data_IF_447765461112
#
_entry.id   IF_447765461112
#
_cell.length_a   1.000
_cell.length_b   1.000
_cell.length_c   1.000
_cell.angle_alpha   90.00
_cell.angle_beta   90.00
_cell.angle_gamma   90.00
#
_symmetry.space_group_name_H-M   'P 1'
#
loop_
_entity.id
_entity.type
_entity.pdbx_description
1 polymer ?
#
# COMPACT_ATOMS: atom_id res chain seq x y z
N UNK A 1 -34.95 18.86 13.85
CA UNK A 1 -34.27 18.01 12.95
C UNK A 1 -32.31 17.75 12.87
N UNK A 2 -31.99 16.31 13.03
CA UNK A 2 -30.54 16.21 13.36
C UNK A 2 -30.46 16.42 12.16
N UNK A 3 -28.91 17.06 11.24
CA UNK A 3 -28.39 17.23 10.33
C UNK A 3 -28.11 15.79 9.81
N UNK A 4 -28.42 15.72 8.61
CA UNK A 4 -27.28 14.08 8.30
C UNK A 4 -26.20 14.67 8.05
N UNK A 5 -25.15 13.30 8.63
CA UNK A 5 -23.86 13.67 7.97
C UNK A 5 -23.77 14.23 6.96
N UNK A 6 -22.79 14.59 6.81
CA UNK A 6 -22.22 15.17 5.19
C UNK A 6 -20.78 14.29 5.00
N UNK A 7 -22.09 12.85 4.37
CA UNK A 7 -21.63 11.61 3.40
C UNK A 7 -20.50 12.55 2.46
N UNK A 8 -19.31 12.57 2.43
CA UNK A 8 -18.65 13.13 1.39
C UNK A 8 -17.90 11.75 0.31
N UNK A 9 -18.31 12.01 -0.84
CA UNK A 9 -17.58 10.42 -1.50
C UNK A 9 -16.08 10.31 -1.52
N UNK A 10 -15.83 9.40 -1.08
CA UNK A 10 -14.03 9.00 -1.11
C UNK A 10 -13.72 8.01 -1.66
N UNK A 11 -12.36 8.23 -2.26
CA UNK A 11 -11.52 7.46 -2.75
C UNK A 11 -10.45 6.63 -1.82
N UNK A 12 -10.63 5.46 -2.05
CA UNK A 12 -8.87 4.24 -1.26
C UNK A 12 -8.30 4.09 -2.26
N UNK A 13 -7.26 4.59 -2.19
CA UNK A 13 -6.07 4.36 -3.43
C UNK A 13 -4.99 4.06 -2.82
N UNK A 14 -4.36 3.35 -3.37
CA UNK A 14 -2.82 2.96 -3.15
C UNK A 14 -2.04 3.81 -4.07
N UNK A 15 -0.89 4.05 -3.72
CA UNK A 15 0.63 4.18 -4.37
C UNK A 15 1.21 3.76 -4.15
N UNK A 16 2.98 3.78 -4.79
CA UNK A 16 4.07 2.82 -4.59
C UNK A 16 5.04 3.69 -5.86
N UNK A 17 6.47 3.94 -5.35
CA UNK A 17 7.22 4.38 -6.44
C UNK A 17 8.66 4.17 -5.47
N UNK A 18 9.68 4.08 -6.60
CA UNK A 18 10.86 3.27 -6.14
C UNK A 18 11.70 5.11 -6.54
N UNK A 19 13.11 5.24 -6.08
CA UNK A 19 13.55 6.13 -6.41
C UNK A 19 14.16 5.93 -8.51
N UNK A 20 13.46 5.11 -9.14
CA UNK A 20 13.17 5.12 -10.86
C UNK A 20 12.50 5.26 -11.34
N UNK A 21 11.08 4.90 -10.82
CA UNK A 21 10.05 5.06 -11.32
C UNK A 21 8.55 4.81 -9.90
N UNK A 22 7.29 5.78 -10.73
CA UNK A 22 6.29 5.63 -9.85
C UNK A 22 5.56 4.02 -10.36
N UNK A 23 4.70 3.11 -9.17
CA UNK A 23 4.18 1.94 -9.76
C UNK A 23 2.55 2.81 -9.64
N UNK A 24 1.80 2.94 -11.04
CA UNK A 24 0.77 3.06 -11.36
C UNK A 24 -0.26 2.70 -9.78
N UNK A 25 -1.11 3.95 -9.53
CA UNK A 25 -1.82 3.98 -8.74
C UNK A 25 -3.22 2.93 -9.16
N UNK A 26 -3.47 2.26 -7.73
CA UNK A 26 -4.75 1.15 -7.73
C UNK A 26 -5.51 1.69 -6.40
N UNK A 27 -6.82 1.43 -7.21
CA UNK A 27 -7.94 1.54 -6.71
C UNK A 27 -8.84 0.69 -6.10
N UNK A 28 -8.78 0.69 -5.04
CA UNK A 28 -9.49 -0.24 -3.88
C UNK A 28 -11.48 -0.22 -4.27
N UNK A 29 -11.61 -1.11 -5.27
CA UNK A 29 -13.31 -0.80 -5.98
C UNK A 29 -14.05 -2.26 -5.74
N UNK A 30 -14.90 -1.94 -6.22
CA UNK A 30 -15.99 -2.63 -6.23
C UNK A 30 -16.94 -2.49 -7.11
N UNK A 31 -17.70 -3.36 -8.28
CA UNK A 31 -18.21 -3.11 -9.06
C UNK A 31 -19.97 -3.27 -8.42
N UNK A 32 -20.63 -2.14 -8.08
CA UNK A 32 -21.70 -2.11 -7.58
C UNK A 32 -23.19 -1.83 -8.68
N UNK A 33 -24.54 -1.78 -8.30
CA UNK A 33 -25.67 -1.65 -8.78
C UNK A 33 -25.45 -0.35 -10.04
N UNK A 34 -24.46 0.93 -9.77
CA UNK A 34 -24.41 2.19 -10.51
C UNK A 34 -22.81 2.61 -10.58
N UNK A 35 -21.85 1.57 -10.75
CA UNK A 35 -20.66 1.96 -11.42
C UNK A 35 -19.34 1.11 -9.79
N UNK A 36 -18.38 1.38 -9.86
CA UNK A 36 -17.57 1.45 -9.02
C UNK A 36 -17.95 1.72 -7.74
N UNK A 37 -17.56 1.13 -6.97
CA UNK A 37 -17.52 1.83 -5.09
C UNK A 37 -16.35 1.95 -4.42
N UNK A 38 -15.89 2.35 -3.71
CA UNK A 38 -14.56 2.78 -2.99
C UNK A 38 -15.09 1.39 -1.63
N UNK A 39 -14.28 0.40 -1.75
CA UNK A 39 -14.03 -0.49 -0.91
C UNK A 39 -13.14 -0.66 0.68
N UNK A 40 -13.44 -0.67 1.57
CA UNK A 40 -12.26 -1.14 2.70
C UNK A 40 -11.07 -1.81 2.34
N UNK A 41 -10.19 -1.29 2.73
CA UNK A 41 -8.32 -2.11 2.64
C UNK A 41 -8.29 -3.04 3.63
N UNK A 42 -8.55 -4.20 3.51
CA UNK A 42 -8.18 -5.61 4.10
C UNK A 42 -7.01 -5.85 4.07
N UNK A 43 -6.41 -7.04 4.53
CA UNK A 43 -5.53 -7.88 4.43
C UNK A 43 -5.15 -8.76 3.08
N UNK A 44 -6.27 -9.37 2.65
CA UNK A 44 -6.72 -9.74 1.61
C UNK A 44 -6.88 -8.90 0.19
N UNK A 45 -7.25 -7.63 0.14
CA UNK A 45 -7.50 -6.76 -1.32
C UNK A 45 -6.07 -6.36 -0.80
N UNK A 46 -5.06 -5.89 -0.01
CA UNK A 46 -4.05 -6.07 -0.18
C UNK A 46 -2.69 -6.88 -0.83
N UNK A 47 -2.55 -8.14 -0.18
CA UNK A 47 -2.30 -9.42 -0.79
C UNK A 47 -2.65 -9.24 -2.21
N UNK A 48 -3.67 -9.18 -2.73
CA UNK A 48 -4.22 -8.86 -3.83
C UNK A 48 -3.57 -8.27 -5.28
N UNK A 49 -3.27 -6.77 -4.52
CA UNK A 49 -2.31 -5.61 -4.93
C UNK A 49 -1.13 -5.93 -4.85
N UNK A 50 -0.15 -6.56 -3.83
CA UNK A 50 1.01 -6.90 -4.10
C UNK A 50 1.19 -8.14 -5.34
N UNK A 51 0.25 -9.26 -5.11
CA UNK A 51 0.75 -10.20 -5.94
C UNK A 51 0.23 -9.89 -8.00
N UNK A 52 -0.53 -8.75 -7.95
CA UNK A 52 -1.21 -8.75 -9.41
C UNK A 52 -0.62 -7.49 -9.96
N UNK A 53 -0.38 -6.49 -9.28
CA UNK A 53 0.34 -5.19 -9.35
C UNK A 53 1.61 -4.96 -9.34
N UNK A 54 1.68 -5.15 -7.56
CA UNK A 54 3.22 -4.20 -7.16
C UNK A 54 4.36 -5.41 -7.70
N UNK A 55 4.23 -6.75 -7.29
CA UNK A 55 5.15 -7.80 -7.79
C UNK A 55 5.42 -7.89 -9.40
N UNK A 56 4.80 -7.99 -10.04
CA UNK A 56 4.49 -7.98 -11.24
C UNK A 56 5.40 -6.42 -12.28
N UNK A 57 5.19 -5.89 -11.37
CA UNK A 57 5.52 -4.52 -12.30
C UNK A 57 6.91 -4.16 -11.81
N UNK A 58 7.71 -4.25 -10.47
CA UNK A 58 8.67 -4.82 -10.11
C UNK A 58 9.73 -5.68 -10.95
N UNK A 59 9.16 -6.90 -11.21
CA UNK A 59 9.33 -7.50 -11.86
C UNK A 59 10.04 -7.66 -13.14
N UNK A 60 9.22 -7.21 -14.07
CA UNK A 60 9.24 -6.62 -15.19
C UNK A 60 10.09 -5.74 -15.82
N UNK A 61 10.38 -4.61 -14.71
CA UNK A 61 11.34 -3.95 -14.47
C UNK A 61 12.69 -3.68 -14.01
N UNK A 62 12.92 -5.28 -13.56
CA UNK A 62 14.32 -5.85 -13.04
C UNK A 62 14.35 -5.36 -11.81
N UNK A 63 13.97 -4.76 -10.84
CA UNK A 63 13.90 -4.10 -9.76
C UNK A 63 13.52 -5.31 -8.58
N UNK A 64 12.82 -6.60 -8.13
CA UNK A 64 12.99 -7.18 -7.40
C UNK A 64 13.67 -7.19 -6.34
N UNK A 65 14.73 -7.73 -6.76
CA UNK A 65 16.26 -8.14 -6.00
C UNK A 65 16.98 -6.70 -5.76
N UNK A 66 16.59 -6.09 -6.38
CA UNK A 66 17.63 -4.77 -5.38
C UNK A 66 16.46 -3.97 -4.71
N UNK A 67 15.16 -4.13 -4.52
CA UNK A 67 14.28 -3.23 -3.98
C UNK A 67 14.24 -3.60 -2.22
N UNK A 68 14.06 -2.63 -1.53
CA UNK A 68 13.96 -2.43 0.06
C UNK A 68 12.12 -2.40 0.29
N UNK A 69 11.67 -3.21 0.21
CA UNK A 69 10.56 -2.77 0.42
C UNK A 69 10.11 -2.21 1.72
N UNK A 70 8.95 -0.95 1.57
CA UNK A 70 9.26 -0.01 3.23
C UNK A 70 7.43 0.05 2.96
N UNK A 71 6.66 -0.25 3.97
CA UNK A 71 5.35 -0.35 4.61
C UNK A 71 5.40 0.19 6.02
N UNK A 72 4.43 1.38 6.24
CA UNK A 72 3.54 1.23 7.57
C UNK A 72 3.05 0.17 8.78
N UNK A 73 2.70 0.21 9.90
CA UNK A 73 2.49 -0.27 10.64
C UNK A 73 0.85 -0.30 10.61
N UNK A 74 0.32 -0.41 9.28
CA UNK A 74 -0.79 -0.28 9.25
C UNK A 74 -1.71 -1.73 9.62
N UNK A 75 -3.15 -2.36 9.48
CA UNK A 75 -3.32 -3.61 9.96
C UNK A 75 -3.21 -4.11 8.42
N UNK A 76 -3.86 -3.95 7.18
CA UNK A 76 -3.96 -4.75 6.13
C UNK A 76 -2.59 -4.82 5.88
N UNK A 77 -1.89 -4.06 5.97
CA UNK A 77 -0.04 -3.56 5.74
C UNK A 77 0.56 -5.19 6.53
N UNK A 78 0.50 -5.32 7.40
CA UNK A 78 0.65 -6.33 8.55
C UNK A 78 0.22 -7.99 8.75
N UNK A 79 -0.72 -7.92 7.99
CA UNK A 79 -1.63 -9.33 8.26
C UNK A 79 -1.09 -9.95 7.24
N UNK A 80 -0.89 -11.67 8.24
CA UNK A 80 -0.06 -12.81 7.85
C UNK A 80 -0.07 -12.90 6.33
N UNK A 81 -0.94 -12.75 5.28
CA UNK A 81 -0.58 -13.09 3.89
C UNK A 81 0.05 -12.01 3.44
N UNK A 82 -0.34 -10.91 3.58
CA UNK A 82 0.68 -9.78 2.97
C UNK A 82 2.30 -10.04 3.19
N UNK A 83 2.53 -10.45 4.59
CA UNK A 83 3.77 -10.72 5.17
C UNK A 83 4.55 -12.09 4.47
N UNK A 84 3.67 -12.89 3.94
CA UNK A 84 3.92 -14.49 3.62
C UNK A 84 4.62 -13.53 1.55
N UNK A 85 3.78 -12.98 1.19
CA UNK A 85 4.15 -12.19 -0.07
C UNK A 85 5.10 -11.51 0.24
N UNK A 86 5.49 -10.52 0.62
CA UNK A 86 6.87 -9.72 0.95
C UNK A 86 8.16 -10.58 0.79
N UNK A 87 7.53 -11.97 1.65
CA UNK A 87 8.73 -12.67 2.42
C UNK A 87 9.69 -13.26 1.43
N UNK A 88 8.48 -14.03 0.54
CA UNK A 88 8.55 -14.69 -0.47
C UNK A 88 9.37 -13.85 -1.76
N UNK A 89 9.26 -12.77 -1.61
CA UNK A 89 9.82 -11.92 -3.07
C UNK A 89 11.18 -10.78 -2.38
N UNK A 90 10.95 -10.12 -1.31
CA UNK A 90 11.89 -9.38 -0.99
C UNK A 90 12.75 -10.13 0.14
N UNK A 91 12.73 -11.10 0.88
CA UNK A 91 13.38 -12.16 2.02
C UNK A 91 13.23 -10.60 3.31
N UNK A 92 13.34 -11.45 4.72
CA UNK A 92 13.18 -10.51 5.54
C UNK A 92 14.25 -9.81 5.71
N UNK A 93 15.33 -9.28 4.95
CA UNK A 93 16.39 -8.12 5.39
C UNK A 93 16.35 -6.87 4.84
N UNK A 94 15.43 -7.19 3.52
CA UNK A 94 14.84 -6.23 2.73
C UNK A 94 13.37 -5.74 2.79
N UNK A 95 12.85 -5.90 3.92
CA UNK A 95 11.58 -5.26 4.38
C UNK A 95 11.52 -4.44 5.53
N UNK A 96 11.25 -3.03 5.54
CA UNK A 96 10.88 -2.39 6.64
C UNK A 96 9.86 -2.37 6.94
N UNK A 97 8.75 -2.82 8.11
CA UNK A 97 7.82 -2.70 8.58
C UNK A 97 7.69 -3.23 9.72
N UNK A 98 6.49 -3.33 10.44
CA UNK A 98 6.46 -3.68 11.66
C UNK A 98 6.45 -5.30 11.97
N UNK A 99 7.24 -5.68 12.96
CA UNK A 99 7.25 -7.05 13.13
C UNK A 99 8.85 -7.66 12.32
N UNK A 100 9.55 -6.56 11.73
CA UNK A 100 10.77 -7.22 10.82
C UNK A 100 11.96 -6.98 11.26
N UNK A 101 13.18 -7.62 11.16
CA UNK A 101 14.02 -7.08 11.56
C UNK A 101 14.56 -5.40 11.45
N UNK A 102 13.90 -5.07 10.43
CA UNK A 102 14.30 -3.45 9.82
C UNK A 102 13.06 -3.00 10.68
N UNK A 103 12.47 -2.83 11.74
CA UNK A 103 11.13 -2.00 12.72
C UNK A 103 10.72 -1.58 11.98
N UNK A 104 9.61 -0.59 11.74
CA UNK A 104 9.11 0.48 11.22
C UNK A 104 8.82 1.18 12.61
N UNK A 105 9.57 2.43 12.95
CA UNK A 105 8.82 2.98 14.26
C UNK A 105 8.09 3.42 13.84
N UNK A 106 6.47 2.98 15.14
CA UNK A 106 5.33 3.52 15.52
C UNK A 106 5.42 5.13 15.38
N UNK A 107 3.89 5.55 14.66
CA UNK A 107 3.80 7.04 14.18
C UNK A 107 4.81 8.10 13.80
N UNK A 108 5.31 7.31 12.48
CA UNK A 108 6.51 8.11 12.49
C UNK A 108 6.51 8.18 10.69
N UNK A 109 5.19 9.07 10.79
CA UNK A 109 4.85 9.63 9.11
C UNK A 109 5.73 10.67 8.43
N UNK A 110 6.24 11.41 9.08
CA UNK A 110 7.38 11.94 8.70
C UNK A 110 8.97 11.11 8.18
N UNK A 111 8.83 9.74 8.23
CA UNK A 111 9.73 8.66 7.54
C UNK A 111 8.96 8.24 6.51
N UNK A 112 7.48 8.11 6.41
CA UNK A 112 7.15 7.78 5.47
C UNK A 112 7.30 8.88 4.18
N UNK A 113 7.59 8.64 2.84
CA UNK A 113 7.93 8.94 1.80
C UNK A 113 6.57 9.71 0.98
N UNK A 114 5.80 8.96 1.29
CA UNK A 114 4.48 9.20 0.89
C UNK A 114 4.06 10.22 1.83
N UNK A 115 3.70 9.92 2.55
CA UNK A 115 3.05 11.30 3.79
C UNK A 115 3.54 12.58 3.89
N UNK A 116 4.95 11.99 3.78
CA UNK A 116 5.93 13.58 4.04
C UNK A 116 6.49 14.39 2.74
N UNK A 117 5.91 13.68 1.69
CA UNK A 117 5.85 14.08 0.19
C UNK A 117 4.91 14.01 -0.60
N UNK A 118 4.68 12.69 -1.42
CA UNK A 118 3.99 12.77 -2.78
C UNK A 118 2.13 12.66 -2.06
N UNK A 119 1.53 13.03 -0.57
CA UNK A 119 0.77 13.43 -0.55
C UNK A 119 0.51 14.66 -0.68
N UNK A 120 1.60 15.24 0.47
CA UNK A 120 1.54 16.91 0.18
C UNK A 120 0.83 17.50 -1.19
N UNK A 121 1.65 16.89 -2.32
CA UNK A 121 1.81 17.65 -3.59
C UNK A 121 0.11 17.42 -4.28
N UNK A 122 -0.44 15.93 -3.65
CA UNK A 122 -1.29 15.84 -4.77
C UNK A 122 -2.89 16.58 -3.34
N UNK A 123 -2.77 16.93 -2.33
CA UNK A 123 -3.92 17.57 -1.72
C UNK A 123 -4.28 19.14 -1.68
#
# INVERSE_FOLDING_TARGET
MQPLPVLSQKITMWYGFTAAFIVDPFFFEKIGPSGPVTCTVNGTRYESLLQNQLIPTLQQRGYVESTICMQDGAPPNIATPVSQVLNMHFGNDRIISHHYPKAWPQWSPDLNTCDFWLWGYTA
#
